data_IF_422523403654
#
_entry.id   IF_422523403654
#
_cell.length_a   1.000
_cell.length_b   1.000
_cell.length_c   1.000
_cell.angle_alpha   90.00
_cell.angle_beta   90.00
_cell.angle_gamma   90.00
#
_symmetry.space_group_name_H-M   'P 1'
#
loop_
_entity.id
_entity.type
_entity.pdbx_description
1 polymer ?
#
# COMPACT_ATOMS: atom_id res chain seq x y z
N UNK A 1 13.66 -22.50 23.60
CA UNK A 1 14.56 -22.30 21.99
C UNK A 1 14.04 -23.38 21.09
N UNK A 2 13.97 -24.44 20.92
CA UNK A 2 13.57 -25.24 19.86
C UNK A 2 12.41 -24.56 18.80
N UNK A 3 11.05 -23.95 19.40
CA UNK A 3 10.20 -23.26 18.31
C UNK A 3 10.93 -22.39 17.70
N UNK A 4 11.76 -21.67 17.89
CA UNK A 4 12.37 -20.16 17.33
C UNK A 4 13.36 -21.45 16.19
N UNK A 5 14.15 -22.29 16.56
CA UNK A 5 14.57 -23.27 15.72
C UNK A 5 13.98 -23.57 14.18
N UNK A 6 13.04 -24.17 14.97
CA UNK A 6 12.48 -24.72 14.18
C UNK A 6 11.33 -23.97 13.03
N UNK A 7 11.38 -22.35 13.64
CA UNK A 7 11.00 -21.50 12.67
C UNK A 7 11.88 -21.06 11.51
N UNK A 8 13.09 -20.61 12.09
CA UNK A 8 13.90 -20.00 10.82
C UNK A 8 14.73 -21.04 10.26
N UNK A 9 14.49 -22.37 10.48
CA UNK A 9 15.48 -23.68 9.74
C UNK A 9 14.21 -23.55 8.42
N UNK A 10 12.82 -23.55 8.57
CA UNK A 10 11.56 -23.97 7.56
C UNK A 10 11.58 -22.59 6.54
N UNK A 11 11.81 -23.35 5.43
CA UNK A 11 11.37 -22.19 4.26
C UNK A 11 10.06 -21.00 3.93
N UNK A 12 9.16 -21.99 4.90
CA UNK A 12 8.12 -21.31 5.42
C UNK A 12 8.07 -20.17 5.60
N UNK A 13 8.75 -20.31 6.68
CA UNK A 13 9.01 -18.73 7.75
C UNK A 13 9.81 -17.76 6.51
N UNK A 14 10.28 -18.01 6.31
CA UNK A 14 11.09 -17.01 5.76
C UNK A 14 10.45 -16.31 4.33
N UNK A 15 9.92 -17.26 3.79
CA UNK A 15 8.26 -16.20 2.86
C UNK A 15 7.78 -15.66 3.37
N UNK A 16 6.88 -16.18 4.47
CA UNK A 16 6.53 -14.72 5.55
C UNK A 16 6.86 -13.91 6.08
N UNK A 17 8.19 -13.57 6.71
CA UNK A 17 8.89 -12.67 6.44
C UNK A 17 9.36 -11.71 5.15
N UNK A 18 9.65 -12.32 4.30
CA UNK A 18 9.35 -11.73 2.96
C UNK A 18 8.34 -11.17 2.36
N UNK A 19 7.23 -11.92 2.19
CA UNK A 19 5.98 -11.56 1.91
C UNK A 19 5.20 -10.33 3.18
N UNK A 20 5.57 -10.20 4.43
CA UNK A 20 5.32 -9.17 4.91
C UNK A 20 6.21 -8.10 4.93
N UNK A 21 7.99 -8.29 4.57
CA UNK A 21 8.78 -6.79 4.11
C UNK A 21 8.11 -6.49 2.87
N UNK A 22 8.13 -7.13 1.68
CA UNK A 22 7.27 -6.87 0.56
C UNK A 22 6.26 -5.97 0.45
N UNK A 23 5.08 -6.24 1.13
CA UNK A 23 4.02 -5.70 1.16
C UNK A 23 4.29 -4.14 2.54
N UNK A 24 4.82 -4.38 3.32
CA UNK A 24 5.15 -2.81 3.79
C UNK A 24 5.58 -2.10 3.15
N UNK A 25 7.38 -2.58 2.80
CA UNK A 25 8.17 -1.41 1.20
C UNK A 25 7.44 -1.13 0.56
N UNK A 26 6.15 -1.69 0.00
CA UNK A 26 5.45 -1.25 -1.08
C UNK A 26 4.36 -0.19 -0.76
N UNK A 27 3.83 -0.64 0.20
CA UNK A 27 2.42 -0.17 0.71
C UNK A 27 2.50 1.03 1.21
N UNK A 28 3.45 1.41 2.23
CA UNK A 28 4.14 2.61 2.87
C UNK A 28 4.27 3.31 2.02
N UNK A 29 5.29 3.70 1.44
CA UNK A 29 5.99 5.05 0.60
C UNK A 29 5.08 5.03 -0.61
N UNK A 30 4.24 3.98 -0.76
CA UNK A 30 2.67 4.51 -1.83
C UNK A 30 1.82 5.15 -1.38
N UNK A 31 1.25 4.81 -0.40
CA UNK A 31 0.04 5.53 0.25
C UNK A 31 0.58 6.90 0.64
N UNK A 32 2.14 6.62 1.56
CA UNK A 32 2.39 7.96 1.89
C UNK A 32 2.16 9.33 0.82
N UNK A 33 3.16 8.87 -0.25
CA UNK A 33 3.41 9.66 -1.38
C UNK A 33 2.11 9.89 -2.14
N UNK A 34 1.03 9.24 -2.48
CA UNK A 34 -0.30 9.49 -2.93
C UNK A 34 -1.03 9.98 -2.02
N UNK A 35 -1.19 9.55 -0.83
CA UNK A 35 -1.90 10.74 0.26
C UNK A 35 -1.44 11.94 0.21
N UNK A 36 0.07 12.21 0.51
CA UNK A 36 0.78 13.66 0.58
C UNK A 36 0.18 14.25 -0.91
N UNK A 37 0.33 13.94 -2.29
CA UNK A 37 -0.05 14.05 -3.58
C UNK A 37 -0.99 14.36 -3.50
N UNK A 38 -2.34 13.56 -3.17
CA UNK A 38 -3.86 14.38 -3.08
C UNK A 38 -3.97 15.19 -2.01
N UNK A 39 -3.35 15.24 -1.13
CA UNK A 39 -3.75 16.44 -0.04
C UNK A 39 -3.09 18.07 -0.50
N UNK A 40 -1.77 17.62 -1.11
CA UNK A 40 -1.30 19.36 -1.64
C UNK A 40 -2.27 19.41 -2.62
N UNK A 41 -2.79 18.64 -3.79
CA UNK A 41 -3.81 19.36 -5.14
C UNK A 41 -5.06 19.33 -4.86
N UNK A 42 -5.71 18.86 -3.43
CA UNK A 42 -7.16 19.33 -2.57
C UNK A 42 -6.55 20.58 -2.10
N UNK A 43 -5.69 20.79 -1.50
CA UNK A 43 -5.41 22.17 -0.60
C UNK A 43 -5.54 23.23 -1.75
N UNK A 44 -5.26 23.17 -2.94
CA UNK A 44 -5.21 23.79 -4.15
C UNK A 44 -6.51 24.02 -4.68
N UNK A 45 -7.09 23.40 -4.27
CA UNK A 45 -8.60 23.65 -5.27
C UNK A 45 -9.16 24.54 -4.26
N UNK A 46 -10.22 25.31 -5.14
CA UNK A 46 -11.17 26.72 -4.92
C UNK A 46 -12.62 26.29 -4.81
N UNK A 47 -12.82 24.85 -5.19
CA UNK A 47 -14.29 24.57 -5.35
C UNK A 47 -14.22 23.16 -5.58
N UNK A 48 -15.15 22.32 -5.28
CA UNK A 48 -15.22 20.80 -4.87
C UNK A 48 -14.45 20.19 -4.22
N UNK A 49 -13.80 20.33 -3.24
CA UNK A 49 -12.53 20.03 -2.47
C UNK A 49 -13.32 18.78 -1.74
N UNK A 50 -14.31 19.75 -1.00
CA UNK A 50 -15.09 18.44 0.10
C UNK A 50 -15.37 17.24 -0.51
N UNK A 51 -16.04 17.61 -1.81
CA UNK A 51 -16.23 15.93 -2.15
C UNK A 51 -15.38 15.12 -3.21
N UNK A 52 -13.99 15.41 -3.23
CA UNK A 52 -12.98 14.56 -3.73
C UNK A 52 -12.73 14.18 -2.42
N UNK A 53 -12.63 15.12 -1.27
CA UNK A 53 -12.39 14.10 0.70
C UNK A 53 -12.84 13.25 0.53
N UNK A 54 -13.81 12.99 0.63
CA UNK A 54 -15.39 12.16 0.37
C UNK A 54 -15.13 11.00 -0.66
N UNK A 55 -15.00 11.34 -1.52
CA UNK A 55 -14.69 10.27 -2.18
C UNK A 55 -13.16 9.67 -1.95
N UNK A 56 -12.36 10.20 -1.60
CA UNK A 56 -10.84 9.20 -1.35
C UNK A 56 -10.70 8.80 0.35
N UNK A 57 -11.53 9.24 0.85
CA UNK A 57 -11.64 8.80 2.34
C UNK A 57 -13.00 7.64 2.41
N UNK A 58 -13.63 7.16 1.47
CA UNK A 58 -14.98 6.35 1.44
C UNK A 58 -14.59 4.88 1.44
N UNK A 59 -12.91 4.63 1.25
CA UNK A 59 -12.38 3.41 1.02
C UNK A 59 -12.37 3.00 2.80
N UNK A 60 -11.82 4.19 3.08
CA UNK A 60 -11.44 4.19 5.01
C UNK A 60 -12.57 3.73 5.80
N UNK A 61 -13.60 4.39 5.03
CA UNK A 61 -15.13 4.45 6.32
C UNK A 61 -15.54 2.54 6.40
N UNK A 62 -15.45 1.94 4.42
CA UNK A 62 -16.15 0.52 4.58
C UNK A 62 -15.13 -0.55 5.35
N UNK A 63 -16.26 -1.36 5.85
CA UNK A 63 -15.82 -2.57 6.38
C UNK A 63 -14.79 -3.10 5.71
N UNK A 64 -13.38 -3.84 6.04
CA UNK A 64 -12.72 -4.65 5.75
C UNK A 64 -13.31 -5.61 4.83
N UNK A 65 -14.22 -6.56 5.54
CA UNK A 65 -14.46 -7.71 4.99
C UNK A 65 -15.56 -6.97 3.93
N UNK A 66 -16.61 -6.03 3.94
CA UNK A 66 -17.20 -5.89 2.78
C UNK A 66 -16.74 -5.24 1.11
N UNK A 67 -15.31 -4.54 2.00
CA UNK A 67 -14.36 -4.26 0.88
C UNK A 67 -13.35 -5.68 -0.15
N UNK A 68 -13.03 -6.28 0.92
CA UNK A 68 -12.46 -8.19 0.20
C UNK A 68 -13.76 -8.72 -0.41
N UNK A 69 -14.83 -8.83 -0.11
CA UNK A 69 -15.87 -8.73 -0.95
C UNK A 69 -15.61 -8.40 -2.28
N UNK A 70 -15.86 -7.07 -2.22
CA UNK A 70 -16.10 -5.88 -3.89
C UNK A 70 -14.72 -6.54 -4.32
N UNK A 71 -13.80 -6.47 -4.02
CA UNK A 71 -12.60 -7.15 -4.64
C UNK A 71 -12.42 -7.93 -5.09
N UNK A 72 -13.29 -9.26 -4.53
CA UNK A 72 -12.78 -10.74 -4.91
C UNK A 72 -13.83 -10.69 -6.01
N UNK A 73 -15.46 -10.16 -6.18
CA UNK A 73 -15.91 -9.79 -7.50
C UNK A 73 -15.40 -9.07 -8.57
N UNK A 74 -14.86 -8.29 -8.48
CA UNK A 74 -14.00 -6.79 -9.11
C UNK A 74 -12.90 -7.84 -9.94
N UNK A 75 -12.27 -8.72 -8.90
CA UNK A 75 -11.24 -9.15 -9.41
C UNK A 75 -11.19 -10.71 -10.24
N UNK A 76 -12.70 -10.85 -10.13
CA UNK A 76 -13.07 -12.35 -10.54
C UNK A 76 -12.76 -12.32 -12.32
N UNK A 77 -12.26 -13.68 -12.65
CA UNK A 77 -11.28 -13.87 -13.63
C UNK A 77 -12.03 -13.87 -14.70
N UNK A 78 -13.36 -14.48 -14.57
CA UNK A 78 -15.07 -14.67 -15.72
C UNK A 78 -15.81 -13.72 -15.81
N UNK A 79 -16.00 -13.45 -14.35
CA UNK A 79 -17.27 -12.60 -14.31
C UNK A 79 -16.78 -10.79 -13.69
N UNK A 80 -15.41 -10.83 -13.26
CA UNK A 80 -14.93 -9.89 -12.91
C UNK A 80 -14.78 -8.01 -13.83
N UNK A 81 -15.17 -7.17 -13.34
CA UNK A 81 -15.15 -5.79 -14.04
C UNK A 81 -13.77 -5.61 -14.86
N UNK A 82 -12.86 -5.78 -14.08
CA UNK A 82 -11.51 -5.07 -14.86
C UNK A 82 -11.12 -6.18 -15.82
N UNK A 83 -10.99 -7.66 -15.64
CA UNK A 83 -11.11 -8.53 -16.92
C UNK A 83 -12.00 -7.68 -17.79
N UNK A 84 -13.56 -7.59 -17.63
CA UNK A 84 -14.25 -7.60 -19.00
C UNK A 84 -13.66 -6.36 -19.11
N UNK A 85 -13.37 -4.92 -19.12
CA UNK A 85 -12.60 -3.69 -19.14
C UNK A 85 -11.50 -4.27 -19.96
N UNK A 86 -10.27 -5.13 -19.73
CA UNK A 86 -9.25 -5.15 -19.97
C UNK A 86 -9.57 -6.03 -21.73
N UNK A 87 -10.81 -6.67 -21.51
CA UNK A 87 -11.04 -7.61 -22.73
C UNK A 87 -11.34 -6.78 -23.62
N UNK A 88 -12.31 -5.54 -23.26
CA UNK A 88 -13.14 -4.78 -24.42
C UNK A 88 -12.30 -3.85 -24.89
N UNK A 89 -10.79 -3.23 -24.38
CA UNK A 89 -10.45 -2.37 -24.19
C UNK A 89 -8.95 -3.20 -25.23
N UNK A 90 -8.49 -4.39 -25.47
CA UNK A 90 -7.38 -4.96 -26.03
C UNK A 90 -6.91 -4.49 -27.31
N UNK A 91 -8.08 -3.88 -28.14
CA UNK A 91 -7.40 -3.17 -29.40
C UNK A 91 -7.06 -1.52 -28.92
N UNK A 92 -7.76 -0.65 -28.25
CA UNK A 92 -7.21 0.43 -28.18
C UNK A 92 -6.10 0.68 -27.02
N UNK A 93 -6.04 0.22 -25.57
CA UNK A 93 -5.47 -0.02 -23.76
C UNK A 93 -4.06 -0.40 -24.32
N UNK A 94 -3.87 -1.41 -25.91
CA UNK A 94 -2.91 -2.19 -25.82
C UNK A 94 -1.86 -0.67 -27.04
N UNK A 95 -2.19 -0.37 -27.50
CA UNK A 95 -1.57 1.03 -28.02
C UNK A 95 -1.12 1.76 -27.12
N UNK A 96 -2.11 2.20 -25.47
CA UNK A 96 -2.03 3.19 -24.57
C UNK A 96 -0.55 2.49 -23.68
N UNK A 97 -0.67 1.36 -23.36
CA UNK A 97 0.12 0.62 -22.40
C UNK A 97 1.28 0.03 -23.16
N UNK A 98 1.57 -0.18 -24.05
CA UNK A 98 3.02 -0.09 -25.25
C UNK A 98 3.58 1.03 -25.58
N UNK A 99 2.88 2.20 -24.84
CA UNK A 99 3.57 3.62 -24.85
C UNK A 99 4.23 3.83 -23.65
N UNK A 100 3.98 2.70 -22.42
CA UNK A 100 4.71 2.39 -21.58
C UNK A 100 5.64 1.41 -21.47
N UNK A 101 6.29 0.78 -22.53
CA UNK A 101 7.38 0.09 -22.91
C UNK A 101 8.79 0.15 -21.70
N UNK A 102 8.88 1.06 -21.24
CA UNK A 102 10.10 1.21 -20.25
C UNK A 102 9.67 0.40 -19.22
N UNK A 103 8.66 0.55 -18.09
CA UNK A 103 8.40 -0.45 -17.47
C UNK A 103 8.58 -2.05 -17.48
N UNK A 104 10.00 -2.10 -16.16
CA UNK A 104 10.39 -3.53 -16.76
C UNK A 104 8.83 -4.89 -16.97
N UNK A 105 7.67 -4.85 -16.55
CA UNK A 105 6.70 -5.70 -16.42
C UNK A 105 5.67 -5.71 -17.78
N UNK A 106 5.74 -4.62 -18.41
CA UNK A 106 5.37 -4.06 -19.49
C UNK A 106 5.08 -4.16 -21.19
N UNK A 107 6.83 -3.77 -20.72
CA UNK A 107 8.06 -4.15 -22.17
C UNK A 107 7.93 -5.43 -22.89
N UNK A 108 7.98 -6.57 -21.95
CA UNK A 108 8.52 -7.73 -22.38
C UNK A 108 6.78 -8.15 -23.38
N UNK A 109 8.10 -8.81 -24.27
CA UNK A 109 6.96 -10.23 -25.48
C UNK A 109 6.17 -10.97 -24.67
N UNK A 110 6.75 -11.52 -23.71
CA UNK A 110 5.89 -12.30 -22.52
C UNK A 110 5.38 -11.72 -21.56
N UNK A 111 5.12 -10.85 -21.66
CA UNK A 111 4.01 -10.18 -20.64
C UNK A 111 2.67 -10.55 -20.82
N UNK A 112 2.27 -10.76 -19.85
CA UNK A 112 0.86 -11.49 -19.51
C UNK A 112 -0.26 -11.23 -20.06
N UNK A 113 -0.39 -9.18 -20.76
CA UNK A 113 -1.42 -8.59 -20.99
C UNK A 113 -1.19 -8.47 -22.73
N UNK A 114 0.19 -9.15 -23.14
CA UNK A 114 0.44 -9.82 -24.66
C UNK A 114 0.31 -11.17 -25.03
N UNK A 115 0.18 -11.57 -23.89
CA UNK A 115 -0.28 -13.29 -24.34
C UNK A 115 -1.96 -13.12 -23.94
N UNK A 116 -2.30 -12.65 -23.06
CA UNK A 116 -3.96 -12.51 -22.78
C UNK A 116 -4.77 -12.17 -24.02
N UNK A 117 -4.22 -11.04 -24.38
CA UNK A 117 -5.18 -10.79 -25.77
C UNK A 117 -4.78 -11.28 -26.88
N UNK A 118 -3.53 -12.00 -27.47
CA UNK A 118 -3.18 -13.03 -28.22
C UNK A 118 -3.98 -14.39 -28.37
N UNK A 119 -4.68 -14.78 -27.04
CA UNK A 119 -4.77 -16.19 -26.85
C UNK A 119 -5.89 -16.48 -26.14
N UNK A 120 -6.73 -15.34 -27.08
CA UNK A 120 -8.66 -14.85 -26.89
C UNK A 120 -8.95 -15.51 -25.19
N UNK A 121 -8.81 -14.44 -24.31
CA UNK A 121 -9.20 -14.34 -22.69
C UNK A 121 -8.17 -15.43 -21.81
N UNK A 122 -6.90 -15.75 -21.85
CA UNK A 122 -6.52 -16.41 -20.23
C UNK A 122 -5.94 -15.01 -19.91
N UNK A 123 -6.61 -13.93 -19.19
CA UNK A 123 -6.39 -12.95 -17.99
C UNK A 123 -5.61 -13.62 -16.86
N UNK A 124 -4.88 -12.83 -16.14
CA UNK A 124 -4.91 -13.65 -15.42
C UNK A 124 -5.73 -13.27 -14.07
N UNK A 125 -5.43 -14.78 -13.31
CA UNK A 125 -6.08 -15.08 -12.03
C UNK A 125 -5.69 -14.15 -11.37
N UNK A 126 -5.35 -13.13 -11.34
CA UNK A 126 -5.03 -11.30 -9.68
C UNK A 126 -4.07 -12.28 -8.48
N UNK A 127 -5.59 -13.08 -7.81
CA UNK A 127 -5.54 -13.55 -6.73
C UNK A 127 -4.86 -15.37 -6.70
N UNK A 128 -5.05 -15.53 -7.69
CA UNK A 128 -4.89 -17.60 -7.79
C UNK A 128 -3.09 -17.44 -8.55
N UNK A 129 -2.65 -16.52 -8.98
CA UNK A 129 -1.06 -16.32 -9.32
C UNK A 129 -0.20 -16.26 -8.65
N UNK A 130 0.70 -16.99 -8.58
CA UNK A 130 1.95 -16.44 -7.82
C UNK A 130 2.39 -15.21 -7.91
N UNK A 131 3.07 -14.44 -9.40
CA UNK A 131 3.64 -13.66 -9.62
C UNK A 131 2.26 -12.47 -9.67
N UNK A 132 0.99 -12.75 -9.61
CA UNK A 132 0.49 -11.11 -9.39
C UNK A 132 -0.62 -11.03 -7.85
N UNK A 133 -0.60 -12.39 -7.06
CA UNK A 133 -1.43 -12.49 -6.01
C UNK A 133 -1.19 -11.19 -4.85
N UNK A 134 0.68 -10.78 -4.46
CA UNK A 134 1.22 -10.13 -3.79
C UNK A 134 1.18 -8.47 -4.11
N UNK A 135 1.29 -8.08 -5.52
CA UNK A 135 1.05 -6.87 -6.50
C UNK A 135 -0.52 -6.53 -6.31
N UNK A 136 -1.72 -7.77 -6.11
CA UNK A 136 -2.74 -7.08 -6.12
C UNK A 136 -3.32 -6.59 -4.60
N UNK A 137 -2.69 -7.74 -3.58
CA UNK A 137 -3.17 -7.48 -2.18
C UNK A 137 -2.00 -5.88 -1.77
N UNK A 138 -1.38 -5.68 -2.14
CA UNK A 138 -0.34 -4.43 -2.29
C UNK A 138 -1.01 -3.20 -2.84
N UNK A 139 -1.63 -3.32 -4.40
CA UNK A 139 -2.72 -2.07 -4.57
C UNK A 139 -3.96 -2.20 -3.88
N UNK A 140 -4.54 -3.20 -3.48
CA UNK A 140 -5.53 -2.88 -2.47
C UNK A 140 -5.55 -1.95 -1.29
N UNK A 141 -4.21 -2.32 -0.66
CA UNK A 141 -3.79 -1.90 0.63
C UNK A 141 -3.29 -0.56 0.18
N UNK A 142 -2.76 -0.21 -0.82
CA UNK A 142 -2.41 1.43 -1.06
C UNK A 142 -3.71 2.37 -0.85
N UNK A 143 -4.60 1.99 -2.35
CA UNK A 143 -5.75 2.04 -2.63
C UNK A 143 -6.87 2.68 -1.07
N UNK A 144 -6.81 1.75 0.02
CA UNK A 144 -7.12 1.52 1.07
C UNK A 144 -6.65 2.96 1.89
N UNK A 145 -5.61 2.34 2.31
CA UNK A 145 -4.47 3.80 3.25
C UNK A 145 -3.99 5.13 2.37
N UNK A 146 -4.12 5.61 1.45
CA UNK A 146 -3.80 6.83 0.99
C UNK A 146 -4.79 7.57 1.42
N UNK A 147 -6.01 7.57 1.10
CA UNK A 147 -7.61 8.67 1.43
C UNK A 147 -7.18 8.74 3.29
N UNK A 148 -6.42 7.66 4.27
CA UNK A 148 -6.51 7.61 5.45
C UNK A 148 -4.95 9.13 5.53
N UNK A 149 -4.06 8.48 4.59
CA UNK A 149 -2.39 9.19 4.65
C UNK A 149 -3.08 10.83 4.23
N UNK A 150 -3.81 10.90 3.18
CA UNK A 150 -4.47 12.31 2.69
C UNK A 150 -4.66 13.36 3.60
N UNK A 151 -5.96 12.45 4.58
CA UNK A 151 -6.83 13.91 5.42
C UNK A 151 -5.56 13.84 6.53
N UNK A 152 -4.48 13.36 6.92
CA UNK A 152 -3.46 13.29 7.65
C UNK A 152 -2.74 14.12 7.43
N UNK A 153 -2.39 14.03 6.12
CA UNK A 153 -1.95 15.45 5.44
C UNK A 153 -2.13 16.99 5.15
N UNK A 154 -3.44 16.67 4.85
CA UNK A 154 -4.66 17.81 4.86
C UNK A 154 -4.44 18.78 6.24
N UNK A 155 -4.96 17.92 7.52
CA UNK A 155 -4.86 18.29 8.58
C UNK A 155 -3.44 19.34 9.04
N UNK A 156 -2.20 18.50 8.73
CA UNK A 156 -0.79 18.87 8.41
C UNK A 156 -0.57 20.36 7.63
N UNK A 157 -1.06 20.52 6.57
CA UNK A 157 -1.19 21.61 5.53
C UNK A 157 -1.78 22.75 6.42
N UNK A 158 -2.94 22.69 6.72
CA UNK A 158 -4.13 23.72 6.99
C UNK A 158 -3.47 24.35 8.67
N UNK A 159 -2.70 22.91 9.43
CA UNK A 159 -2.05 24.26 10.22
C UNK A 159 -0.77 25.00 10.04
N UNK A 160 -0.54 25.08 8.89
CA UNK A 160 0.93 25.90 8.68
C UNK A 160 0.62 27.50 8.29
N UNK A 161 1.28 28.12 9.21
CA UNK A 161 0.83 29.71 9.03
C UNK A 161 1.25 30.35 7.43
N UNK A 162 0.25 31.09 6.99
CA UNK A 162 -0.01 31.84 5.79
C UNK A 162 1.27 32.99 5.65
N UNK A 163 2.10 33.32 6.92
CA UNK A 163 2.61 34.43 7.04
C UNK A 163 4.20 33.78 6.24
N UNK A 164 4.02 32.48 6.48
CA UNK A 164 5.48 31.79 5.52
C UNK A 164 5.12 31.41 4.40
N UNK A 165 4.22 31.89 3.80
CA UNK A 165 4.28 31.97 2.69
C UNK A 165 4.61 33.24 1.89
N UNK A 166 3.70 33.92 2.35
CA UNK A 166 4.17 35.52 2.03
C UNK A 166 5.65 35.63 2.18
N UNK A 167 6.17 35.44 3.24
CA UNK A 167 7.61 35.58 3.44
C UNK A 167 8.63 35.06 2.36
N UNK A 168 7.84 33.58 2.13
CA UNK A 168 8.58 33.01 1.05
C UNK A 168 8.67 33.10 -0.46
N UNK A 169 7.54 35.03 -0.55
CA UNK A 169 7.10 34.75 -1.77
C UNK A 169 8.11 36.19 -2.30
N UNK A 170 8.21 37.02 -1.16
CA UNK A 170 9.07 37.77 -0.86
C UNK A 170 10.40 37.57 -0.83
N UNK A 171 10.62 36.55 -0.73
CA UNK A 171 12.20 36.06 -0.88
C UNK A 171 12.51 35.40 -2.14
N UNK A 172 11.89 35.67 -2.92
CA UNK A 172 11.20 35.24 -4.64
C UNK A 172 10.80 33.77 -4.66
N UNK A 173 10.40 33.17 -3.96
CA UNK A 173 9.67 31.77 -4.20
C UNK A 173 8.57 32.06 -4.74
N UNK A 174 8.22 32.47 -6.35
CA UNK A 174 6.94 32.86 -6.93
C UNK A 174 6.61 31.67 -7.79
N UNK A 175 6.69 30.01 -7.43
CA UNK A 175 6.52 28.80 -8.35
C UNK A 175 5.82 27.73 -7.02
N UNK A 176 4.47 27.65 -7.12
CA UNK A 176 4.23 26.53 -6.50
C UNK A 176 4.83 25.62 -5.59
N UNK A 177 5.95 24.76 -6.52
CA UNK A 177 6.76 24.01 -6.51
C UNK A 177 8.00 24.30 -5.77
N UNK A 178 8.82 25.50 -5.37
CA UNK A 178 9.28 26.68 -4.45
C UNK A 178 8.90 26.57 -2.98
N UNK A 179 7.41 27.11 -3.01
CA UNK A 179 7.34 27.31 -1.70
C UNK A 179 6.62 25.71 -1.04
N UNK A 180 6.33 25.05 -2.11
CA UNK A 180 6.59 23.08 -1.78
C UNK A 180 7.40 23.38 -0.84
N UNK A 181 8.54 23.00 -1.87
CA UNK A 181 10.21 22.90 -1.04
C UNK A 181 10.46 23.42 0.01
N UNK A 182 10.33 24.93 -0.01
CA UNK A 182 10.61 25.93 0.58
C UNK A 182 10.21 26.01 2.45
N UNK A 183 8.75 25.58 2.49
CA UNK A 183 8.05 25.96 2.98
C UNK A 183 7.37 25.03 3.77
N UNK A 184 6.33 24.11 2.60
CA UNK A 184 4.92 23.25 2.84
C UNK A 184 5.79 21.90 3.25
N UNK A 185 6.89 21.22 2.84
CA UNK A 185 7.79 20.19 2.80
C UNK A 185 7.96 20.39 4.48
N UNK A 186 9.19 21.35 4.69
CA UNK A 186 9.47 21.64 6.09
C UNK A 186 8.97 21.17 7.03
N UNK A 187 7.53 21.83 6.60
CA UNK A 187 6.77 21.75 8.00
C UNK A 187 5.66 20.87 7.87
N UNK A 188 5.62 19.98 7.28
CA UNK A 188 5.11 18.63 7.40
C UNK A 188 5.95 17.93 8.31
N UNK A 189 7.23 17.94 8.14
CA UNK A 189 7.95 17.35 8.59
C UNK A 189 7.49 15.98 10.00
N UNK A 190 6.85 16.54 10.63
CA UNK A 190 6.57 15.91 12.02
C UNK A 190 5.17 15.42 11.80
N UNK A 191 4.06 16.11 10.76
CA UNK A 191 3.25 15.04 10.04
C UNK A 191 3.42 13.82 9.39
N UNK A 192 4.34 14.13 8.38
CA UNK A 192 4.96 13.08 7.67
C UNK A 192 5.68 11.94 8.58
N UNK A 193 6.12 12.29 9.99
CA UNK A 193 6.46 10.97 11.01
C UNK A 193 5.30 10.42 11.26
N UNK A 194 4.47 10.92 11.91
CA UNK A 194 3.12 10.78 12.15
C UNK A 194 2.68 9.66 11.47
N UNK A 195 2.87 10.37 10.09
CA UNK A 195 2.01 9.29 8.84
C UNK A 195 2.23 8.16 8.47
N UNK A 196 4.03 8.24 8.37
CA UNK A 196 4.51 7.40 8.04
C UNK A 196 4.87 5.88 9.26
N UNK A 197 4.89 6.63 10.77
CA UNK A 197 4.98 5.81 11.81
C UNK A 197 3.20 4.54 12.17
N UNK A 198 2.49 5.50 11.44
CA UNK A 198 1.32 5.12 11.47
C UNK A 198 0.50 3.89 10.76
N UNK A 199 0.98 4.39 9.69
CA UNK A 199 1.02 3.73 8.38
C UNK A 199 1.65 2.58 8.29
N UNK A 200 2.78 2.89 8.48
CA UNK A 200 3.73 1.48 8.97
C UNK A 200 3.17 0.04 9.91
N UNK A 201 2.52 0.68 11.19
CA UNK A 201 2.21 -0.21 12.25
C UNK A 201 1.22 -0.93 11.58
N UNK A 202 -0.20 -0.23 10.53
CA UNK A 202 -1.45 -0.26 9.99
C UNK A 202 -0.83 -1.41 9.32
N UNK A 203 0.15 -1.46 8.37
CA UNK A 203 0.83 -2.43 7.28
C UNK A 203 0.96 -3.87 7.89
N UNK A 204 1.83 -3.96 8.74
CA UNK A 204 2.05 -5.18 9.72
C UNK A 204 0.98 -5.55 9.64
N UNK A 205 0.04 -5.16 10.56
CA UNK A 205 -1.51 -5.63 11.44
C UNK A 205 -2.09 -5.82 9.79
N UNK A 206 -1.70 -6.17 8.22
CA UNK A 206 -2.59 -6.83 7.52
C UNK A 206 -2.68 -8.06 7.41
N UNK A 207 -4.42 -8.42 7.51
CA UNK A 207 -4.34 -9.80 8.02
C UNK A 207 -6.04 -9.90 7.45
N UNK A 208 -7.50 -9.43 7.37
CA UNK A 208 -8.71 -9.74 7.00
C UNK A 208 -8.92 -9.58 5.30
N UNK A 209 -7.88 -8.77 4.79
CA UNK A 209 -7.78 -8.88 3.07
C UNK A 209 -6.95 -9.72 2.98
N UNK A 210 -6.27 -10.40 3.34
CA UNK A 210 -5.13 -11.96 3.41
C UNK A 210 -6.59 -13.13 3.46
N UNK A 211 -6.97 -13.04 4.43
CA UNK A 211 -7.58 -14.00 4.79
C UNK A 211 -8.96 -14.53 3.95
N UNK A 212 -9.74 -12.98 3.09
CA UNK A 212 -10.82 -13.25 2.82
C UNK A 212 -10.31 -13.30 1.44
N UNK A 213 -8.92 -12.93 0.92
CA UNK A 213 -8.91 -12.76 -1.08
C UNK A 213 -8.10 -14.02 -1.14
N UNK A 214 -6.63 -14.59 -0.33
CA UNK A 214 -6.05 -15.58 -0.82
C UNK A 214 -5.39 -16.31 0.49
N UNK A 215 -6.35 -16.50 1.20
CA UNK A 215 -6.04 -17.22 2.47
C UNK A 215 -3.89 -17.84 2.70
N UNK A 216 -3.39 -16.78 2.52
CA UNK A 216 -1.69 -16.75 2.32
C UNK A 216 -1.36 -17.20 0.56
N UNK A 217 -2.48 -17.57 0.36
CA UNK A 217 -1.98 -18.13 -1.13
C UNK A 217 -1.82 -17.27 -1.99
N UNK A 218 -1.13 -17.94 -3.41
CA UNK A 218 -0.88 -18.88 -3.89
C UNK A 218 0.69 -19.55 -3.35
N UNK A 219 0.43 -20.68 -2.99
CA UNK A 219 2.26 -21.34 -2.72
C UNK A 219 2.65 -20.21 -1.22
N UNK A 220 2.31 -19.97 -0.60
CA UNK A 220 2.54 -18.98 0.58
C UNK A 220 3.19 -17.51 -0.19
N UNK A 221 2.89 -17.41 -1.14
CA UNK A 221 3.19 -15.66 -1.44
C UNK A 221 2.85 -14.52 -1.04
N UNK A 222 1.55 -14.79 -0.25
CA UNK A 222 0.67 -13.76 0.41
C UNK A 222 0.80 -14.17 1.69
N UNK A 223 1.64 -15.05 2.44
CA UNK A 223 1.56 -15.64 3.64
C UNK A 223 1.97 -14.68 4.81
N UNK A 224 1.57 -13.34 4.84
CA UNK A 224 2.42 -12.61 6.22
C UNK A 224 1.82 -12.95 7.44
N UNK A 225 3.21 -11.97 8.73
CA UNK A 225 3.24 -12.43 10.17
C UNK A 225 2.00 -12.59 10.30
N UNK A 226 1.54 -11.61 10.10
CA UNK A 226 -0.08 -11.82 11.44
C UNK A 226 -1.20 -12.63 10.73
N UNK A 227 -1.05 -13.16 9.40
CA UNK A 227 -1.74 -14.64 8.83
C UNK A 227 -1.34 -15.75 9.49
N UNK A 228 0.05 -15.66 9.52
CA UNK A 228 0.71 -16.90 10.06
C UNK A 228 0.18 -16.93 11.12
N UNK A 229 0.43 -16.10 12.50
CA UNK A 229 0.14 -16.03 14.06
C UNK A 229 -1.59 -16.48 13.92
N UNK A 230 -2.56 -16.18 13.32
CA UNK A 230 -4.17 -16.87 13.13
C UNK A 230 -3.84 -18.28 12.99
N UNK A 231 -3.54 -18.72 11.59
CA UNK A 231 -3.22 -19.57 10.96
C UNK A 231 -2.74 -21.17 12.22
N UNK A 232 -1.43 -20.34 13.19
CA UNK A 232 -0.79 -21.17 13.46
C UNK A 232 -1.60 -21.08 15.16
N UNK A 233 -2.07 -20.30 15.89
CA UNK A 233 -2.33 -20.47 17.31
C UNK A 233 -3.96 -20.57 17.17
N UNK A 234 -5.02 -20.51 15.93
CA UNK A 234 -5.90 -20.32 16.26
C UNK A 234 -6.27 -21.12 15.18
N UNK A 235 -6.02 -21.40 14.06
CA UNK A 235 -7.12 -22.54 12.95
C UNK A 235 -6.10 -23.89 13.47
N UNK A 236 -4.96 -24.00 13.33
CA UNK A 236 -4.48 -25.20 13.51
C UNK A 236 -4.02 -25.75 15.47
N UNK A 237 -4.56 -24.94 16.37
CA UNK A 237 -4.29 -25.06 17.67
C UNK A 237 -2.81 -25.38 17.88
N UNK A 238 -1.85 -25.24 17.25
CA UNK A 238 -0.44 -24.89 17.43
C UNK A 238 0.01 -23.91 18.17
N UNK A 239 -0.62 -23.12 19.38
CA UNK A 239 -0.01 -22.42 20.20
C UNK A 239 1.32 -21.78 20.50
N UNK A 240 1.92 -22.95 20.64
CA UNK A 240 3.31 -22.08 20.99
C UNK A 240 4.24 -21.87 19.52
N UNK A 241 4.03 -22.36 18.95
CA UNK A 241 4.51 -21.43 16.91
C UNK A 241 3.62 -20.43 17.16
N UNK A 242 2.60 -20.00 17.31
CA UNK A 242 1.80 -18.61 17.23
C UNK A 242 2.44 -18.06 18.22
N UNK A 243 2.69 -18.07 19.62
CA UNK A 243 3.40 -17.43 20.24
C UNK A 243 4.76 -16.95 19.83
N UNK A 244 5.52 -17.91 19.52
CA UNK A 244 6.72 -17.53 19.16
C UNK A 244 6.90 -16.79 18.04
N UNK A 245 6.40 -16.85 16.77
CA UNK A 245 5.77 -15.84 15.99
C UNK A 245 5.55 -14.10 16.47
N UNK A 246 4.92 -14.44 17.24
CA UNK A 246 3.88 -12.83 17.64
C UNK A 246 5.36 -12.13 18.51
N UNK A 247 6.28 -13.14 19.09
CA UNK A 247 6.96 -12.49 19.83
C UNK A 247 7.85 -11.86 18.64
N UNK A 248 8.40 -12.40 17.62
CA UNK A 248 9.74 -11.87 16.66
C UNK A 248 8.61 -11.01 16.29
N UNK A 249 7.35 -11.03 15.73
CA UNK A 249 6.88 -9.72 14.95
C UNK A 249 6.64 -8.57 16.15
N UNK A 250 6.34 -8.63 17.18
CA UNK A 250 6.46 -7.25 18.65
C UNK A 250 8.02 -6.62 17.98
N UNK A 251 8.79 -7.56 18.33
CA UNK A 251 10.45 -7.34 18.57
C UNK A 251 10.56 -6.46 16.91
N UNK A 252 10.30 -7.24 15.71
CA UNK A 252 10.50 -6.40 14.24
C UNK A 252 9.57 -4.89 14.42
N UNK A 253 8.62 -5.06 14.51
CA UNK A 253 7.98 -3.76 14.86
C UNK A 253 8.39 -2.39 15.65
N UNK A 254 8.84 -2.91 17.11
CA UNK A 254 9.47 -1.88 17.54
C UNK A 254 10.86 -1.57 17.33
N UNK A 255 11.62 -2.44 16.42
CA UNK A 255 12.83 -2.17 15.93
C UNK A 255 13.04 -0.99 14.81
N UNK A 256 12.00 -1.55 14.08
CA UNK A 256 11.42 -0.63 12.79
C UNK A 256 11.05 0.73 13.11
N UNK A 257 10.20 0.98 14.18
CA UNK A 257 9.37 1.50 14.71
C UNK A 257 10.54 2.41 15.23
N UNK A 258 11.93 2.16 15.71
CA UNK A 258 12.42 2.95 16.23
C UNK A 258 13.86 3.57 15.45
N UNK A 259 14.22 2.41 14.18
CA UNK A 259 14.75 2.68 12.79
C UNK A 259 13.92 4.30 12.73
N UNK A 260 12.86 4.19 12.30
CA UNK A 260 11.97 5.27 11.54
C UNK A 260 12.01 6.76 11.89
N UNK A 261 12.11 6.64 13.37
CA UNK A 261 12.01 7.47 14.44
C UNK A 261 13.42 8.00 14.51
N UNK A 262 14.09 7.25 14.62
CA UNK A 262 15.99 8.11 14.60
C UNK A 262 16.31 8.49 13.19
N UNK A 263 16.16 7.58 12.19
CA UNK A 263 16.11 8.55 10.60
C UNK A 263 15.56 9.80 10.29
N UNK A 264 14.13 9.92 10.72
CA UNK A 264 13.01 10.64 10.45
C UNK A 264 13.33 12.09 11.39
N UNK A 265 13.55 11.36 12.35
CA UNK A 265 13.35 12.34 13.57
C UNK A 265 14.83 13.43 13.48
N UNK A 266 15.97 13.11 12.88
CA UNK A 266 17.02 13.86 12.60
C UNK A 266 17.03 14.93 11.23
N UNK A 267 15.37 14.66 10.63
CA UNK A 267 15.50 15.45 9.44
C UNK A 267 14.07 16.48 9.56
N UNK A 268 13.60 16.62 10.66
CA UNK A 268 12.72 17.28 10.91
C UNK A 268 12.84 18.54 12.46
N UNK A 269 12.80 19.47 11.55
CA UNK A 269 13.34 21.21 12.42
C UNK A 269 11.46 20.98 13.36
N UNK A 270 12.08 21.51 14.34
CA UNK A 270 11.09 21.82 15.20
C UNK A 270 10.66 23.47 15.45
#
# INVERSE_FOLDING_TARGET
MENYEKMFSRKTYTKMIIATATYVLIVVPASVIIGLAAAVMLNSLRFGADIYKTIFFLPVMATLLAMAIAWEFTLHPTLGIINSFLADGCGGIREFILGFHWLPWVGAEDSWYSVACANNMDFPYWLKDKKTAIWTICFIGIWQAFGFNMVLYLAGLTSIPRELYHAAEMDGAHSTWEQFKLVTWPMLGPTTLFVVTITTIRSFQVFDTIEILTKGGPSKTTYVMMYAIFEKAIMQNITSIGAAITVVFIVFIILLTFFQRYVIEKRVHY
#
